data_IF_602672326258
#
_entry.id   IF_602672326258
#
_cell.length_a   1.000
_cell.length_b   1.000
_cell.length_c   1.000
_cell.angle_alpha   90.00
_cell.angle_beta   90.00
_cell.angle_gamma   90.00
#
_symmetry.space_group_name_H-M   'P 1'
#
loop_
_entity.id
_entity.type
_entity.pdbx_description
1 polymer ?
#
# COMPACT_ATOMS: atom_id res chain seq x y z
N UNK A 1 7.27 3.54 5.09
CA UNK A 1 7.81 3.81 4.03
C UNK A 1 9.14 4.45 3.44
N UNK A 2 9.72 5.18 4.21
CA UNK A 2 10.85 5.70 3.90
C UNK A 2 12.19 4.96 4.85
N UNK A 3 11.65 4.12 5.86
CA UNK A 3 13.11 3.78 6.45
C UNK A 3 12.83 2.48 6.47
N UNK A 4 12.24 1.56 5.56
CA UNK A 4 12.15 -0.01 5.58
C UNK A 4 13.03 0.02 4.54
N UNK A 5 13.58 -1.44 4.78
CA UNK A 5 14.62 -2.18 3.71
C UNK A 5 14.45 -2.08 2.10
N UNK A 6 13.30 -1.61 2.17
CA UNK A 6 12.57 -1.44 0.63
C UNK A 6 11.96 0.27 0.09
N UNK A 7 12.09 0.64 1.15
CA UNK A 7 12.48 2.44 1.80
C UNK A 7 13.16 3.11 0.31
N UNK A 8 12.79 4.65 0.34
CA UNK A 8 13.20 5.08 -0.41
C UNK A 8 14.73 5.03 0.53
N UNK A 9 14.75 5.08 1.52
CA UNK A 9 16.13 5.71 1.76
C UNK A 9 17.42 3.73 1.91
N UNK A 10 18.31 3.76 2.31
CA UNK A 10 19.24 2.72 2.18
C UNK A 10 18.98 1.98 3.35
N UNK A 11 19.13 0.39 3.10
CA UNK A 11 18.79 -0.61 4.42
C UNK A 11 19.91 -0.10 5.54
N UNK A 12 20.58 0.75 5.54
CA UNK A 12 21.51 1.52 6.42
C UNK A 12 20.75 2.42 7.73
N UNK A 13 19.85 3.36 7.08
CA UNK A 13 18.75 4.18 7.28
C UNK A 13 17.26 3.69 7.60
N UNK A 14 17.16 2.84 9.06
CA UNK A 14 16.36 2.19 9.55
C UNK A 14 15.52 3.24 10.61
N UNK A 15 13.97 3.19 10.53
CA UNK A 15 13.25 3.89 11.35
C UNK A 15 14.20 4.15 12.93
N UNK A 16 14.24 2.82 13.72
CA UNK A 16 14.80 2.42 14.61
C UNK A 16 15.84 3.39 14.91
N UNK A 17 16.73 3.60 14.08
CA UNK A 17 18.32 4.19 14.22
C UNK A 17 17.77 5.77 14.05
N UNK A 18 16.35 5.92 13.92
CA UNK A 18 16.53 7.63 13.12
C UNK A 18 16.97 8.60 14.25
N UNK A 19 16.59 8.17 15.51
CA UNK A 19 17.36 9.23 16.58
C UNK A 19 18.77 9.24 16.51
N UNK A 20 19.70 8.25 16.52
CA UNK A 20 21.35 7.92 15.75
C UNK A 20 21.51 8.73 14.76
N UNK A 21 21.10 8.36 13.27
CA UNK A 21 21.13 8.73 12.32
C UNK A 21 21.12 10.58 12.18
N UNK A 22 19.94 11.19 13.14
CA UNK A 22 19.26 12.38 12.75
C UNK A 22 20.63 13.83 12.81
N UNK A 23 21.60 13.92 13.57
CA UNK A 23 23.03 14.26 13.22
C UNK A 23 23.06 14.44 11.93
N UNK A 24 23.36 13.29 10.96
CA UNK A 24 24.13 12.86 10.29
C UNK A 24 23.07 13.76 9.06
N UNK A 25 21.88 13.24 8.63
CA UNK A 25 20.74 13.66 8.05
C UNK A 25 20.76 15.28 8.18
N UNK A 26 20.69 15.59 9.13
CA UNK A 26 19.87 16.81 9.10
C UNK A 26 21.04 17.80 10.49
N UNK A 27 22.10 17.96 9.77
CA UNK A 27 23.25 18.82 10.89
C UNK A 27 22.28 19.94 11.66
N UNK A 28 22.48 20.76 12.88
CA UNK A 28 21.31 21.58 13.26
C UNK A 28 21.91 22.80 12.74
N UNK A 29 22.98 22.74 12.71
CA UNK A 29 23.14 24.29 11.48
C UNK A 29 22.26 24.28 10.26
N UNK A 30 22.53 23.47 9.64
CA UNK A 30 21.93 23.07 7.99
C UNK A 30 20.25 23.19 8.15
N UNK A 31 19.99 22.54 9.38
CA UNK A 31 18.44 22.24 9.65
C UNK A 31 18.01 24.14 9.69
N UNK A 32 18.96 24.85 10.87
CA UNK A 32 18.47 26.02 10.86
C UNK A 32 18.77 27.58 10.28
N UNK A 33 19.24 27.10 9.32
CA UNK A 33 19.44 27.70 7.83
C UNK A 33 18.48 27.35 6.72
N UNK A 34 18.01 26.09 6.86
CA UNK A 34 16.99 25.88 5.93
C UNK A 34 15.61 26.57 6.79
N UNK A 35 15.28 26.04 8.05
CA UNK A 35 14.29 26.71 8.88
C UNK A 35 14.01 28.13 8.36
N UNK A 36 15.34 28.71 8.62
CA UNK A 36 15.23 30.51 8.19
C UNK A 36 14.97 30.88 7.20
N UNK A 37 15.40 30.28 6.31
CA UNK A 37 15.33 30.67 4.60
C UNK A 37 13.75 30.37 3.96
N UNK A 38 13.11 29.41 4.45
CA UNK A 38 11.66 29.12 4.50
C UNK A 38 10.88 30.18 5.25
N UNK A 39 11.13 30.38 6.36
CA UNK A 39 10.18 31.31 6.87
C UNK A 39 10.56 32.25 6.49
N UNK A 40 11.40 32.88 5.73
CA UNK A 40 11.84 34.63 4.87
C UNK A 40 11.05 34.50 3.75
N UNK A 41 10.60 32.86 2.70
CA UNK A 41 10.25 32.87 2.15
C UNK A 41 8.55 33.05 2.03
N UNK A 42 8.19 32.40 3.06
CA UNK A 42 6.94 32.07 3.78
C UNK A 42 6.26 33.53 4.05
N UNK A 43 7.06 34.51 4.63
CA UNK A 43 6.56 36.11 5.07
C UNK A 43 6.37 36.37 3.96
N UNK A 44 7.30 36.50 3.07
CA UNK A 44 6.45 37.43 1.72
C UNK A 44 5.19 36.60 1.01
N UNK A 45 4.85 35.67 1.60
CA UNK A 45 3.89 34.77 0.56
C UNK A 45 2.43 35.30 1.74
N UNK A 46 3.03 35.27 2.78
CA UNK A 46 1.64 35.46 3.83
C UNK A 46 1.25 36.86 4.40
N UNK A 47 0.12 36.96 4.12
CA UNK A 47 -0.62 38.24 4.31
C UNK A 47 -0.87 38.47 5.55
N UNK A 48 0.26 39.17 6.79
CA UNK A 48 0.54 39.11 8.34
C UNK A 48 0.19 41.02 7.93
N UNK A 49 -0.54 40.96 9.59
CA UNK A 49 -1.10 42.23 9.66
C UNK A 49 -0.02 43.10 10.10
N UNK A 50 1.51 41.87 10.49
CA UNK A 50 2.94 42.68 11.06
C UNK A 50 3.98 41.70 10.26
N UNK A 51 5.08 42.60 10.04
CA UNK A 51 6.14 42.11 9.00
C UNK A 51 7.23 41.70 10.27
N UNK A 52 7.69 41.20 9.88
CA UNK A 52 8.79 40.14 11.20
C UNK A 52 10.02 40.53 10.72
N UNK A 53 10.68 41.34 11.57
CA UNK A 53 12.16 41.15 11.10
C UNK A 53 13.12 40.24 10.99
N UNK A 54 14.13 39.89 10.39
CA UNK A 54 14.75 38.68 9.98
C UNK A 54 15.31 38.00 11.25
N UNK A 55 15.84 39.39 12.24
CA UNK A 55 16.49 38.56 12.81
C UNK A 55 15.41 37.78 14.08
N UNK A 56 14.39 38.37 14.36
CA UNK A 56 13.43 37.46 14.86
C UNK A 56 13.10 36.53 14.19
N UNK A 57 13.43 36.07 12.69
CA UNK A 57 12.90 34.88 12.30
C UNK A 57 14.19 34.29 12.31
N UNK A 58 15.55 34.33 12.29
CA UNK A 58 16.51 33.76 12.53
C UNK A 58 16.35 33.50 14.28
N UNK A 59 16.15 34.03 15.39
CA UNK A 59 15.78 33.68 16.59
C UNK A 59 14.72 32.78 16.87
N UNK A 60 13.98 32.79 16.22
CA UNK A 60 12.45 31.78 16.37
C UNK A 60 13.13 30.38 16.03
N UNK A 61 13.67 30.38 14.30
CA UNK A 61 14.36 29.27 13.89
C UNK A 61 15.70 28.68 14.73
N UNK A 62 16.15 29.22 15.13
CA UNK A 62 17.26 29.03 16.16
C UNK A 62 16.61 28.21 17.54
N UNK A 63 15.85 28.86 17.69
CA UNK A 63 14.95 28.23 19.14
C UNK A 63 14.07 27.06 18.66
N UNK A 64 13.63 26.89 17.58
CA UNK A 64 12.47 25.57 17.10
C UNK A 64 13.41 24.52 16.84
N UNK A 65 14.21 25.12 15.94
CA UNK A 65 15.74 23.72 15.69
C UNK A 65 16.44 23.09 16.95
N UNK A 66 17.16 24.00 17.95
CA UNK A 66 17.05 23.33 19.09
C UNK A 66 16.03 22.43 20.03
N UNK A 67 14.73 23.07 20.07
CA UNK A 67 14.16 22.49 20.90
C UNK A 67 14.15 21.01 20.21
N UNK A 68 14.20 21.02 18.51
CA UNK A 68 13.66 19.85 17.97
C UNK A 68 14.88 18.63 18.53
N UNK A 69 16.31 19.30 18.02
CA UNK A 69 17.67 18.87 18.24
C UNK A 69 18.25 17.98 20.01
N UNK A 70 17.02 19.02 20.70
CA UNK A 70 16.93 18.78 22.01
C UNK A 70 16.26 17.00 22.43
N UNK A 71 15.03 17.52 21.89
CA UNK A 71 13.94 16.75 22.32
C UNK A 71 13.81 15.22 21.39
N UNK A 72 14.78 15.36 20.24
CA UNK A 72 14.84 13.54 19.76
C UNK A 72 16.15 12.75 20.62
N UNK A 73 17.22 13.06 20.89
CA UNK A 73 18.02 12.30 22.20
C UNK A 73 17.31 11.72 22.83
N UNK A 74 16.68 12.37 23.54
CA UNK A 74 15.86 12.40 25.12
C UNK A 74 14.16 11.70 24.88
N UNK A 75 13.65 12.55 23.68
CA UNK A 75 12.29 11.52 24.40
C UNK A 75 11.70 11.01 22.78
N UNK A 76 12.37 10.85 21.65
CA UNK A 76 12.17 9.74 20.74
C UNK A 76 12.59 8.37 20.91
N UNK A 77 10.90 7.93 21.93
CA UNK A 77 11.14 6.18 22.01
C UNK A 77 10.80 5.48 21.00
N UNK A 78 12.01 5.18 20.62
CA UNK A 78 12.88 4.50 19.19
C UNK A 78 12.76 3.19 19.51
N UNK A 79 12.35 1.98 19.01
CA UNK A 79 11.93 0.86 19.14
C UNK A 79 13.75 0.55 18.93
N UNK A 80 14.10 -0.89 19.84
CA UNK A 80 15.62 -1.27 18.95
C UNK A 80 15.31 -1.77 17.78
N UNK A 81 16.03 -1.34 17.24
CA UNK A 81 16.51 -2.20 15.84
C UNK A 81 17.02 -4.02 16.34
N UNK A 82 17.30 -4.57 17.19
CA UNK A 82 17.63 -5.92 17.45
C UNK A 82 16.43 -6.98 17.10
N UNK A 83 15.49 -6.62 17.09
CA UNK A 83 14.85 -7.80 16.53
C UNK A 83 14.59 -7.63 15.03
N UNK A 84 15.52 -6.81 14.05
CA UNK A 84 16.01 -7.65 13.21
C UNK A 84 17.54 -7.81 12.69
N UNK A 85 17.79 -7.34 13.93
CA UNK A 85 19.87 -7.99 14.28
C UNK A 85 19.68 -9.46 14.15
N UNK A 86 18.86 -10.35 15.12
CA UNK A 86 18.96 -11.78 15.39
C UNK A 86 19.45 -12.26 13.81
N UNK A 87 18.65 -11.58 12.54
CA UNK A 87 19.31 -12.28 11.47
C UNK A 87 19.23 -10.78 10.83
N UNK A 88 20.60 -10.15 10.98
CA UNK A 88 21.12 -9.13 10.33
C UNK A 88 21.07 -9.94 8.65
N UNK A 89 20.74 -9.23 7.63
CA UNK A 89 20.52 -9.11 6.35
C UNK A 89 20.01 -10.47 5.74
N UNK A 90 19.23 -11.60 6.59
CA UNK A 90 18.16 -12.26 5.84
C UNK A 90 17.15 -11.55 5.25
N UNK A 91 17.47 -11.78 3.53
CA UNK A 91 16.81 -11.45 2.11
C UNK A 91 15.81 -12.17 2.01
N UNK A 92 15.19 -13.09 2.77
CA UNK A 92 14.16 -13.96 2.93
C UNK A 92 12.78 -13.67 4.10
N UNK A 93 13.00 -13.26 4.94
CA UNK A 93 12.23 -12.93 6.07
C UNK A 93 11.24 -11.19 5.55
N UNK A 94 10.71 -11.37 4.62
CA UNK A 94 9.72 -11.10 3.62
C UNK A 94 8.58 -10.52 4.71
N UNK A 95 8.52 -9.16 5.66
CA UNK A 95 7.53 -8.99 6.73
C UNK A 95 6.20 -8.18 5.92
N UNK A 96 5.64 -8.33 5.58
CA UNK A 96 4.44 -7.97 4.47
C UNK A 96 3.61 -7.35 5.75
N UNK A 97 3.53 -5.85 5.45
CA UNK A 97 2.13 -5.29 6.27
C UNK A 97 1.47 -4.54 5.54
N UNK A 98 0.18 -5.00 4.82
CA UNK A 98 -0.41 -4.46 4.07
C UNK A 98 -1.79 -4.30 4.25
N UNK A 99 -2.87 -3.35 3.64
CA UNK A 99 -4.19 -3.84 3.56
C UNK A 99 -4.35 -3.80 1.75
N UNK A 100 -4.69 -5.32 2.21
CA UNK A 100 -4.88 -5.94 0.63
C UNK A 100 -6.34 -5.76 0.37
N UNK A 101 -6.76 -5.75 -0.61
CA UNK A 101 -8.42 -5.39 -1.50
C UNK A 101 -8.12 -6.14 -2.74
N UNK A 102 -8.71 -7.52 -2.12
CA UNK A 102 -9.11 -8.37 -3.23
C UNK A 102 -10.23 -8.20 -4.36
N UNK A 103 -10.17 -7.76 -5.46
CA UNK A 103 -11.27 -7.59 -5.95
C UNK A 103 -11.62 -8.82 -7.17
N UNK A 104 -12.89 -9.62 -6.76
CA UNK A 104 -13.08 -10.74 -7.50
C UNK A 104 -14.05 -10.56 -8.50
N UNK A 105 -13.78 -11.30 -10.14
CA UNK A 105 -14.79 -11.44 -10.76
C UNK A 105 -15.45 -12.26 -10.25
N UNK A 106 -16.61 -12.81 -10.52
CA UNK A 106 -17.67 -14.06 -10.39
C UNK A 106 -17.41 -14.89 -11.83
N UNK A 107 -17.12 -14.14 -12.66
CA UNK A 107 -17.39 -15.10 -13.64
C UNK A 107 -16.43 -16.32 -13.90
N UNK A 108 -15.19 -16.55 -12.84
CA UNK A 108 -14.25 -17.11 -12.40
C UNK A 108 -14.99 -18.30 -11.95
N UNK A 109 -14.96 -19.56 -12.87
CA UNK A 109 -15.16 -20.80 -11.49
C UNK A 109 -14.88 -20.58 -10.03
N UNK A 110 -15.95 -20.93 -9.04
CA UNK A 110 -15.53 -20.90 -7.53
C UNK A 110 -14.42 -21.76 -7.37
N UNK A 111 -14.14 -22.91 -7.66
CA UNK A 111 -13.27 -23.65 -7.24
C UNK A 111 -11.84 -22.99 -7.82
N UNK A 112 -11.59 -22.12 -8.21
CA UNK A 112 -10.26 -21.77 -9.10
C UNK A 112 -9.82 -20.38 -8.65
N UNK A 113 -10.86 -19.67 -7.97
CA UNK A 113 -11.13 -18.53 -7.76
C UNK A 113 -10.32 -18.34 -5.98
N UNK A 114 -11.25 -19.50 -5.22
CA UNK A 114 -11.12 -19.91 -3.83
C UNK A 114 -9.91 -20.74 -3.98
N UNK A 115 -8.97 -21.35 -4.33
CA UNK A 115 -7.73 -21.96 -4.79
C UNK A 115 -6.86 -20.67 -4.67
N UNK A 116 -7.14 -19.49 -5.38
CA UNK A 116 -6.06 -18.96 -5.68
C UNK A 116 -5.87 -17.57 -4.69
N UNK A 117 -7.24 -17.32 -4.64
CA UNK A 117 -7.38 -16.46 -2.94
C UNK A 117 -6.70 -17.16 -2.26
N UNK A 118 -7.01 -18.30 -1.64
CA UNK A 118 -6.51 -19.09 -0.37
C UNK A 118 -4.77 -19.32 0.04
N UNK A 119 -4.02 -19.32 -1.21
CA UNK A 119 -2.82 -19.66 -1.88
C UNK A 119 -2.01 -18.18 -1.52
N UNK A 120 -3.08 -17.43 -2.20
CA UNK A 120 -1.99 -15.74 -1.96
C UNK A 120 -1.85 -15.28 -0.67
N UNK A 121 -3.65 -15.23 0.47
CA UNK A 121 -3.34 -15.12 1.71
C UNK A 121 -2.41 -15.83 2.84
N UNK A 122 -2.24 -17.12 2.33
CA UNK A 122 -1.64 -17.83 2.91
C UNK A 122 0.01 -17.75 2.92
N UNK A 123 0.16 -17.63 1.49
CA UNK A 123 1.91 -17.03 1.20
C UNK A 123 2.06 -15.78 1.54
N UNK A 124 1.48 -14.61 1.80
CA UNK A 124 1.33 -13.40 2.50
C UNK A 124 1.19 -13.46 3.94
N UNK A 125 1.14 -14.30 4.85
CA UNK A 125 0.77 -14.65 6.14
C UNK A 125 0.00 -13.29 6.93
N UNK A 126 -1.18 -13.33 6.11
CA UNK A 126 -2.09 -12.81 6.53
C UNK A 126 -2.04 -12.58 8.52
N UNK A 127 -2.53 -11.84 9.08
CA UNK A 127 -2.63 -11.34 10.29
C UNK A 127 -1.02 -11.55 10.95
N UNK A 128 -0.45 -12.17 10.95
CA UNK A 128 0.95 -12.16 11.68
C UNK A 128 1.69 -11.18 11.76
N UNK A 129 1.81 -10.43 10.71
CA UNK A 129 2.89 -9.14 10.54
C UNK A 129 2.15 -8.06 10.34
N UNK A 130 0.74 -7.89 10.33
CA UNK A 130 -0.10 -6.98 10.68
C UNK A 130 -0.89 -6.37 8.94
N UNK A 131 -0.88 -7.99 8.29
CA UNK A 131 -1.78 -7.60 6.82
C UNK A 131 -2.89 -7.39 7.21
N UNK A 132 -3.91 -6.51 6.67
CA UNK A 132 -5.39 -7.32 6.69
C UNK A 132 -5.98 -6.99 5.56
N UNK A 133 -6.97 -7.89 5.11
CA UNK A 133 -7.67 -8.29 3.47
C UNK A 133 -8.85 -8.42 4.10
N UNK A 134 -9.67 -7.61 2.77
CA UNK A 134 -10.84 -7.41 2.22
C UNK A 134 -11.42 -7.75 0.87
N UNK A 135 -12.40 -8.56 0.91
CA UNK A 135 -12.58 -9.16 -0.38
C UNK A 135 -13.95 -8.69 -0.78
N UNK A 136 -13.68 -8.09 -2.13
CA UNK A 136 -14.73 -7.11 -3.16
C UNK A 136 -15.37 -8.01 -4.04
N UNK A 137 -16.54 -7.54 -4.47
CA UNK A 137 -16.81 -8.08 -6.40
C UNK A 137 -16.46 -7.22 -7.08
N UNK A 138 -15.91 -7.43 -7.90
CA UNK A 138 -15.18 -6.56 -9.45
C UNK A 138 -16.50 -6.16 -10.33
N UNK A 139 -17.44 -6.61 -10.26
CA UNK A 139 -18.35 -5.83 -11.00
C UNK A 139 -18.93 -4.68 -10.33
N UNK A 140 -19.46 -4.76 -9.00
CA UNK A 140 -20.11 -3.52 -8.14
C UNK A 140 -19.87 -3.33 -7.25
N UNK A 141 -18.69 -3.76 -6.78
CA UNK A 141 -17.77 -3.17 -5.41
C UNK A 141 -18.07 -3.31 -4.02
N UNK A 142 -19.09 -4.25 -4.21
CA UNK A 142 -19.72 -5.04 -2.93
C UNK A 142 -18.92 -5.61 -2.29
N UNK A 143 -18.33 -5.47 -0.86
CA UNK A 143 -17.70 -6.35 0.21
C UNK A 143 -18.46 -7.90 0.06
N UNK A 144 -17.54 -8.37 -0.27
CA UNK A 144 -17.81 -10.26 0.24
C UNK A 144 -17.38 -10.87 1.43
N UNK A 145 -16.10 -10.44 1.85
CA UNK A 145 -15.55 -10.52 3.14
C UNK A 145 -15.00 -9.32 3.61
N UNK A 146 -15.69 -8.85 5.23
CA UNK A 146 -15.16 -7.91 5.71
C UNK A 146 -13.56 -7.75 5.68
N UNK A 147 -13.08 -6.71 6.38
CA UNK A 147 -11.77 -6.42 6.80
C UNK A 147 -11.57 -7.58 7.49
N UNK A 148 -10.43 -8.23 7.62
CA UNK A 148 -10.05 -8.93 8.95
C UNK A 148 -8.77 -9.66 8.42
N UNK A 149 -7.93 -10.11 9.66
CA UNK A 149 -6.67 -10.03 9.82
C UNK A 149 -6.49 -11.97 9.90
N UNK A 150 -7.85 -12.58 10.02
CA UNK A 150 -8.03 -14.48 10.56
C UNK A 150 -8.41 -15.16 8.90
N UNK A 151 -7.56 -15.82 8.28
CA UNK A 151 -7.69 -16.59 7.20
C UNK A 151 -9.17 -17.93 7.50
N UNK A 152 -9.79 -18.26 8.72
CA UNK A 152 -10.61 -18.35 8.73
C UNK A 152 -11.88 -17.92 8.23
N UNK A 153 -11.99 -16.64 8.26
CA UNK A 153 -13.22 -15.50 7.83
C UNK A 153 -13.51 -16.09 6.49
N UNK A 154 -12.46 -16.03 5.73
CA UNK A 154 -12.60 -16.19 4.09
C UNK A 154 -13.19 -17.32 3.96
N UNK A 155 -12.74 -18.44 4.34
CA UNK A 155 -13.28 -19.96 4.30
C UNK A 155 -14.48 -20.20 4.65
N UNK A 156 -14.90 -19.18 5.57
CA UNK A 156 -16.41 -19.20 6.12
C UNK A 156 -17.47 -18.77 5.21
N UNK A 157 -17.10 -17.70 5.26
CA UNK A 157 -17.95 -16.69 4.45
C UNK A 157 -17.83 -16.50 2.73
N UNK A 158 -16.75 -17.16 2.45
CA UNK A 158 -16.87 -16.93 1.00
C UNK A 158 -17.04 -19.19 0.13
N UNK A 159 -18.78 -19.39 0.30
CA UNK A 159 -18.61 -20.24 0.07
C UNK A 159 -19.27 -20.41 -1.46
N UNK A 160 -19.64 -21.58 -2.20
CA UNK A 160 -19.60 -21.67 -3.59
C UNK A 160 -21.32 -21.45 -3.29
N UNK A 161 -21.66 -21.72 -2.87
CA UNK A 161 -23.58 -20.85 -3.16
C UNK A 161 -23.49 -19.44 -2.94
N UNK A 162 -22.41 -18.88 -2.09
CA UNK A 162 -22.31 -17.51 -2.33
C UNK A 162 -21.68 -17.00 -3.88
N UNK A 163 -21.14 -17.59 -4.30
CA UNK A 163 -19.94 -17.12 -5.14
C UNK A 163 -21.29 -17.24 -6.40
N UNK A 164 -22.08 -18.12 -6.69
CA UNK A 164 -23.02 -18.13 -7.80
C UNK A 164 -24.27 -17.19 -7.56
N UNK A 165 -24.30 -16.15 -6.33
CA UNK A 165 -25.34 -15.39 -6.37
C UNK A 165 -24.74 -13.94 -6.47
N UNK A 166 -23.75 -13.83 -6.89
CA UNK A 166 -22.47 -12.72 -7.16
C UNK A 166 -23.00 -12.05 -8.49
N UNK A 167 -22.62 -10.84 -9.10
CA UNK A 167 -22.47 -10.47 -10.31
C UNK A 167 -21.71 -10.75 -11.02
N UNK A 168 -21.65 -11.03 -12.34
CA UNK A 168 -20.50 -11.61 -13.01
C UNK A 168 -19.81 -10.10 -13.63
N UNK A 169 -18.61 -10.33 -14.12
CA UNK A 169 -17.69 -9.83 -15.01
C UNK A 169 -16.95 -8.00 -14.06
N UNK A 170 -16.47 -7.31 -14.63
CA UNK A 170 -15.79 -6.51 -14.53
C UNK A 170 -16.20 -4.53 -14.54
N UNK A 171 -15.92 -4.17 -13.98
CA UNK A 171 -16.15 -2.65 -13.74
C UNK A 171 -15.57 -1.72 -13.17
N UNK A 172 -14.56 -1.34 -14.09
CA UNK A 172 -13.50 -0.83 -13.11
C UNK A 172 -13.97 0.53 -13.02
N UNK A 173 -14.68 1.55 -13.00
CA UNK A 173 -15.00 2.85 -12.42
C UNK A 173 -15.60 2.09 -11.06
N UNK A 174 -16.73 0.88 -10.97
CA UNK A 174 -16.77 0.86 -9.67
C UNK A 174 -15.81 0.23 -8.58
N UNK A 175 -14.72 -0.57 -9.34
CA UNK A 175 -13.66 -0.84 -8.62
C UNK A 175 -12.85 0.47 -8.15
N UNK A 176 -12.82 1.41 -8.79
CA UNK A 176 -12.00 2.57 -8.11
C UNK A 176 -12.42 3.29 -7.49
N UNK A 177 -13.94 3.64 -7.62
CA UNK A 177 -14.75 4.69 -6.53
C UNK A 177 -15.02 3.33 -5.26
N UNK A 178 -14.87 2.51 -5.24
CA UNK A 178 -14.65 1.47 -3.70
C UNK A 178 -13.53 1.23 -3.31
N UNK A 179 -12.14 1.61 -4.00
CA UNK A 179 -11.19 1.54 -3.38
C UNK A 179 -10.76 2.93 -3.06
N UNK A 180 -11.42 4.28 -3.57
CA UNK A 180 -11.43 5.71 -3.22
C UNK A 180 -12.05 5.86 -1.70
N UNK A 181 -13.65 4.77 -1.50
CA UNK A 181 -14.06 4.84 -0.21
C UNK A 181 -13.29 4.07 0.61
N UNK A 182 -12.52 2.94 0.12
CA UNK A 182 -12.14 2.13 1.38
C UNK A 182 -10.77 2.97 2.14
N UNK A 183 -10.47 3.38 1.06
CA UNK A 183 -8.49 4.18 1.39
C UNK A 183 -9.29 5.45 2.38
N UNK A 184 -10.01 6.51 1.96
CA UNK A 184 -10.29 7.08 2.61
C UNK A 184 -10.85 6.80 4.00
N UNK A 185 -11.58 5.68 4.54
CA UNK A 185 -12.55 5.21 5.35
C UNK A 185 -11.29 4.67 6.22
N UNK A 186 -9.91 4.25 5.84
CA UNK A 186 -9.05 3.70 6.95
C UNK A 186 -8.17 5.42 7.08
N UNK A 187 -7.58 5.83 6.15
CA UNK A 187 -6.63 7.25 6.35
C UNK A 187 -7.95 8.07 7.43
N UNK A 188 -9.79 8.02 7.40
CA UNK A 188 -10.11 8.82 8.41
C UNK A 188 -10.15 8.08 9.39
N UNK A 189 -9.82 6.63 9.61
CA UNK A 189 -9.79 5.78 10.90
C UNK A 189 -8.18 6.48 11.75
N UNK A 190 -6.97 6.07 10.52
CA UNK A 190 -5.88 6.45 11.25
C UNK A 190 -5.42 7.75 11.55
N UNK A 191 -6.39 8.93 11.25
CA UNK A 191 -6.26 10.31 11.32
C UNK A 191 -7.12 10.24 13.15
N UNK A 192 -8.36 9.93 13.40
CA UNK A 192 -8.85 9.85 14.58
C UNK A 192 -8.40 8.95 15.63
N UNK A 193 -7.51 7.90 15.62
CA UNK A 193 -6.25 7.35 16.43
C UNK A 193 -4.96 7.99 16.31
N UNK A 194 -5.02 8.95 16.00
CA UNK A 194 -3.65 9.67 15.64
C UNK A 194 -2.37 8.47 15.06
N UNK A 195 -2.59 7.52 14.42
CA UNK A 195 -1.54 6.51 14.19
C UNK A 195 -1.60 6.31 12.68
N UNK A 196 -0.92 6.63 11.89
CA UNK A 196 -0.55 6.96 11.03
C UNK A 196 0.65 5.23 10.67
N UNK A 197 -0.82 3.95 10.30
CA UNK A 197 0.10 2.83 10.32
C UNK A 197 1.09 2.03 9.28
N UNK A 198 1.36 3.20 8.41
CA UNK A 198 2.33 2.72 7.34
C UNK A 198 2.55 1.35 6.48
N UNK A 199 0.94 0.89 6.23
CA UNK A 199 0.71 -0.65 5.77
C UNK A 199 0.51 0.20 4.29
N UNK A 200 1.02 -0.72 3.32
CA UNK A 200 1.02 -0.59 1.92
C UNK A 200 -0.42 -0.97 1.63
N UNK A 201 -0.43 -0.28 0.76
CA UNK A 201 -2.06 -0.42 0.25
C UNK A 201 -2.14 -1.18 -1.15
N UNK A 202 -2.77 -2.26 -1.78
CA UNK A 202 -2.46 -2.97 -2.32
C UNK A 202 -3.95 -3.35 -3.12
N UNK A 203 -4.26 -3.02 -4.07
CA UNK A 203 -5.76 -3.11 -4.98
C UNK A 203 -5.30 -4.53 -5.91
N UNK A 204 -5.65 -5.75 -5.62
CA UNK A 204 -5.97 -7.47 -6.50
C UNK A 204 -6.60 -7.34 -7.42
N UNK A 205 -6.79 -6.68 -8.58
CA UNK A 205 -8.01 -7.41 -9.04
C UNK A 205 -8.24 -8.96 -9.90
N UNK A 206 -8.44 -9.68 -9.25
CA UNK A 206 -8.62 -11.03 -10.44
C UNK A 206 -9.49 -10.87 -11.42
N UNK A 207 -9.25 -11.01 -12.52
CA UNK A 207 -10.35 -10.56 -13.61
C UNK A 207 -10.47 -11.69 -14.48
N UNK A 208 -11.43 -12.56 -15.42
CA UNK A 208 -11.59 -13.50 -16.68
C UNK A 208 -11.30 -13.02 -17.55
N UNK A 209 -12.23 -12.99 -18.49
CA UNK A 209 -11.69 -12.76 -19.90
C UNK A 209 -12.19 -11.13 -20.44
N UNK A 210 -12.79 -10.54 -19.52
CA UNK A 210 -13.54 -9.12 -19.87
C UNK A 210 -12.80 -8.57 -20.26
N UNK A 211 -13.70 -7.87 -21.22
CA UNK A 211 -12.73 -6.33 -21.99
C UNK A 211 -13.57 -5.10 -21.39
N UNK A 212 -12.29 -4.45 -21.00
CA UNK A 212 -12.69 -3.27 -21.09
C UNK A 212 -13.32 -1.73 -21.96
N UNK A 213 -14.21 -1.27 -21.46
CA UNK A 213 -14.61 -0.30 -22.50
C UNK A 213 -13.74 1.05 -23.29
N UNK A 214 -13.93 1.83 -24.08
CA UNK A 214 -12.68 2.66 -24.18
C UNK A 214 -13.67 4.01 -22.88
N UNK A 215 -14.68 3.92 -22.94
CA UNK A 215 -15.46 4.90 -22.31
C UNK A 215 -14.92 4.59 -20.64
N UNK A 216 -14.51 3.42 -19.97
CA UNK A 216 -13.91 2.99 -18.89
C UNK A 216 -12.70 3.56 -18.56
N UNK A 217 -11.70 3.69 -19.30
CA UNK A 217 -10.55 3.72 -19.42
C UNK A 217 -10.38 4.90 -19.60
N UNK A 218 -10.72 6.32 -20.44
CA UNK A 218 -10.82 7.43 -20.01
C UNK A 218 -11.14 7.99 -18.27
N UNK A 219 -11.89 6.98 -17.64
CA UNK A 219 -12.27 7.20 -17.01
C UNK A 219 -11.28 6.81 -15.96
N UNK A 220 -10.85 5.50 -15.85
CA UNK A 220 -9.63 5.34 -15.16
C UNK A 220 -8.47 5.88 -15.28
N UNK A 221 -7.67 6.27 -16.02
CA UNK A 221 -6.88 7.09 -16.27
C UNK A 221 -6.93 8.71 -15.67
N UNK A 222 -7.95 9.20 -15.30
CA UNK A 222 -8.28 10.56 -14.82
C UNK A 222 -8.39 10.07 -13.69
N UNK A 223 -8.68 9.18 -13.20
CA UNK A 223 -9.09 8.62 -11.67
C UNK A 223 -7.58 7.76 -10.72
N UNK A 224 -6.72 7.20 -11.55
CA UNK A 224 -5.96 6.69 -11.67
C UNK A 224 -4.63 8.27 -11.15
N UNK A 225 -4.50 8.90 -11.79
CA UNK A 225 -3.89 10.96 -11.50
C UNK A 225 -4.17 10.83 -10.42
N UNK A 226 -5.82 10.90 -9.58
CA UNK A 226 -5.94 11.12 -8.49
C UNK A 226 -5.47 10.14 -7.26
N UNK A 227 -5.32 9.49 -7.73
CA UNK A 227 -4.85 8.25 -6.38
C UNK A 227 -2.84 8.45 -6.73
N UNK A 228 -2.92 8.73 -7.57
CA UNK A 228 -1.28 8.65 -7.74
C UNK A 228 -0.84 10.38 -6.20
N UNK A 229 -1.67 11.21 -6.43
CA UNK A 229 -1.63 12.27 -5.92
C UNK A 229 -2.08 11.94 -4.23
N UNK A 230 -3.42 11.48 -3.91
CA UNK A 230 -3.81 11.78 -2.54
C UNK A 230 -3.46 10.17 -2.18
N UNK A 231 -3.18 9.20 -2.78
CA UNK A 231 -2.77 7.94 -2.37
C UNK A 231 -1.50 7.55 -2.89
N UNK A 232 -0.25 7.74 -2.57
CA UNK A 232 1.08 7.78 -3.49
C UNK A 232 1.43 6.08 -3.18
N UNK A 233 1.00 5.17 -2.53
CA UNK A 233 1.22 4.14 -2.07
C UNK A 233 0.61 3.29 -2.20
N UNK A 234 -1.00 3.48 -3.01
CA UNK A 234 -1.91 2.68 -3.59
C UNK A 234 -1.25 2.12 -4.79
N UNK A 235 -1.61 0.41 -4.81
CA UNK A 235 -1.16 -0.41 -5.90
C UNK A 235 -1.70 -1.32 -6.52
N UNK A 236 -1.93 -1.08 -7.69
CA UNK A 236 -3.07 -2.14 -8.43
C UNK A 236 -2.26 -2.93 -9.23
N UNK A 237 -2.29 -4.19 -8.62
CA UNK A 237 -2.04 -5.20 -9.31
C UNK A 237 -3.03 -6.08 -10.35
N UNK A 238 -2.66 -6.93 -11.39
CA UNK A 238 -4.07 -7.19 -12.29
C UNK A 238 -3.72 -8.51 -12.08
N UNK A 239 -4.63 -9.61 -12.39
CA UNK A 239 -4.26 -10.99 -11.93
C UNK A 239 -5.34 -11.74 -13.09
N UNK A 240 -5.19 -11.80 -14.48
CA UNK A 240 -6.48 -11.50 -15.54
C UNK A 240 -6.02 -12.85 -16.28
N UNK A 241 -7.25 -13.64 -16.82
CA UNK A 241 -7.08 -14.79 -17.75
C UNK A 241 -6.80 -13.97 -19.24
N UNK A 242 -6.38 -14.65 -20.44
CA UNK A 242 -6.47 -14.44 -21.59
C UNK A 242 -5.24 -13.15 -21.81
N UNK A 243 -5.26 -12.35 -22.80
CA UNK A 243 -4.22 -10.99 -22.85
C UNK A 243 -4.35 -10.37 -21.31
N UNK A 244 -3.20 -10.65 -20.57
CA UNK A 244 -3.08 -9.57 -19.71
C UNK A 244 -2.57 -8.24 -20.04
N UNK A 245 -2.33 -7.68 -21.04
CA UNK A 245 -1.70 -6.28 -21.87
C UNK A 245 -2.45 -5.60 -21.62
N UNK A 246 -4.05 -5.62 -21.76
CA UNK A 246 -5.17 -5.21 -21.56
C UNK A 246 -5.04 -4.28 -20.62
N UNK A 247 -4.34 -4.36 -19.46
CA UNK A 247 -4.53 -3.61 -18.60
C UNK A 247 -3.15 -3.12 -17.69
N UNK A 248 -2.14 -2.92 -19.52
CA UNK A 248 -0.99 -2.16 -18.74
C UNK A 248 -1.25 -0.63 -18.92
N UNK A 249 -2.47 0.03 -18.65
CA UNK A 249 -2.80 1.38 -18.97
C UNK A 249 -3.33 2.01 -17.43
N UNK A 250 -3.55 0.46 -16.85
CA UNK A 250 -4.25 0.81 -15.64
C UNK A 250 -2.98 0.72 -14.20
N UNK A 251 -1.90 0.40 -14.40
CA UNK A 251 -1.12 -0.30 -13.64
C UNK A 251 0.15 0.73 -13.44
N UNK A 252 1.08 0.77 -12.64
CA UNK A 252 2.47 1.98 -12.68
C UNK A 252 3.71 1.19 -13.06
N UNK A 253 3.58 -0.02 -13.20
CA UNK A 253 4.93 -0.90 -14.17
C UNK A 253 4.23 -1.99 -14.86
N UNK A 254 3.80 -2.14 -16.42
CA UNK A 254 3.08 -3.09 -17.13
C UNK A 254 4.35 -4.61 -16.85
N UNK A 255 5.27 -4.71 -16.73
CA UNK A 255 5.85 -5.73 -16.48
C UNK A 255 5.92 -6.53 -15.09
N UNK A 256 5.54 -5.70 -14.47
CA UNK A 256 5.46 -6.14 -12.45
C UNK A 256 4.39 -6.52 -11.90
N UNK A 257 3.39 -5.46 -12.61
CA UNK A 257 2.29 -5.34 -12.10
C UNK A 257 1.19 -5.86 -12.69
N UNK A 258 1.14 -6.67 -13.64
CA UNK A 258 0.20 -7.32 -14.40
C UNK A 258 0.64 -9.21 -14.91
N UNK A 259 -0.23 -9.71 -14.66
CA UNK A 259 -0.09 -11.24 -14.10
C UNK A 259 -0.71 -12.36 -15.04
N UNK A 260 -0.76 -12.62 -15.68
CA UNK A 260 -1.39 -13.78 -16.45
C UNK A 260 -1.90 -14.77 -15.61
N UNK A 261 -3.23 -15.23 -15.25
CA UNK A 261 -3.86 -16.16 -14.66
C UNK A 261 -4.37 -17.48 -15.63
N UNK A 262 -4.23 -18.44 -15.44
CA UNK A 262 -4.99 -19.36 -16.10
C UNK A 262 -5.87 -20.21 -15.67
N UNK A 263 -7.13 -20.90 -16.28
CA UNK A 263 -7.54 -21.95 -15.21
C UNK A 263 -7.37 -23.02 -14.94
N UNK A 264 -7.73 -23.64 -13.93
CA UNK A 264 -7.00 -24.63 -13.62
C UNK A 264 -7.56 -25.91 -13.99
N UNK A 265 -7.06 -26.20 -14.98
CA UNK A 265 -7.29 -28.18 -15.58
C UNK A 265 -7.88 -28.86 -14.35
N UNK A 266 -8.92 -29.85 -14.68
CA UNK A 266 -9.04 -30.85 -13.86
C UNK A 266 -7.74 -32.11 -13.70
N UNK A 267 -7.22 -32.23 -12.94
CA UNK A 267 -5.51 -32.90 -12.56
C UNK A 267 -4.79 -32.65 -12.58
N UNK A 268 -4.76 -30.83 -12.21
CA UNK A 268 -2.90 -30.24 -12.79
C UNK A 268 -2.58 -30.38 -10.73
N UNK A 269 -1.29 -30.55 -10.10
CA UNK A 269 -0.69 -30.34 -9.28
C UNK A 269 -0.87 -29.34 -9.00
N UNK A 270 -0.80 -29.26 -7.41
CA UNK A 270 -0.93 -28.13 -6.61
C UNK A 270 0.00 -26.57 -6.79
N UNK A 271 1.16 -27.76 -7.64
CA UNK A 271 2.77 -26.70 -7.53
C UNK A 271 2.34 -25.73 -8.90
N UNK A 272 1.29 -25.90 -9.91
CA UNK A 272 1.22 -25.03 -10.70
C UNK A 272 0.61 -23.59 -10.56
N UNK A 273 -0.46 -24.02 -9.42
CA UNK A 273 -0.82 -22.45 -9.11
C UNK A 273 -0.12 -21.72 -8.35
N UNK A 274 1.19 -22.53 -7.15
CA UNK A 274 2.01 -21.81 -6.31
C UNK A 274 3.30 -21.32 -7.43
N UNK A 275 3.75 -21.76 -8.75
CA UNK A 275 4.29 -21.37 -9.98
C UNK A 275 3.54 -19.84 -10.51
N UNK A 276 2.61 -19.82 -10.56
CA UNK A 276 1.57 -18.96 -11.17
C UNK A 276 1.25 -17.84 -10.44
N UNK A 277 1.65 -17.71 -9.18
CA UNK A 277 1.18 -17.09 -8.04
C UNK A 277 1.98 -16.57 -7.48
N UNK A 278 3.08 -17.36 -7.48
CA UNK A 278 4.45 -16.60 -6.98
C UNK A 278 5.42 -15.25 -7.35
N UNK A 279 5.13 -14.84 -8.87
CA UNK A 279 5.66 -13.51 -8.95
C UNK A 279 4.49 -12.53 -8.77
N UNK A 280 3.17 -12.85 -8.39
CA UNK A 280 2.08 -12.06 -7.36
C UNK A 280 2.79 -11.78 -6.23
N UNK A 281 2.75 -13.12 -5.32
CA UNK A 281 3.06 -12.97 -3.46
C UNK A 281 4.35 -12.67 -3.76
N UNK A 282 5.44 -12.63 -4.36
CA UNK A 282 6.84 -11.97 -4.33
C UNK A 282 6.22 -10.30 -4.87
N UNK A 283 5.80 -9.70 -5.46
CA UNK A 283 5.40 -8.30 -5.44
C UNK A 283 4.55 -7.48 -4.85
N UNK A 284 3.70 -8.76 -3.88
CA UNK A 284 3.07 -8.23 -2.69
C UNK A 284 3.80 -7.85 -1.75
N UNK A 285 4.81 -8.84 -1.26
CA UNK A 285 5.53 -8.87 -0.39
C UNK A 285 6.98 -7.65 -0.74
N UNK A 286 7.50 -7.37 -1.95
CA UNK A 286 8.21 -6.30 -2.39
C UNK A 286 7.76 -4.96 -2.21
N UNK A 287 6.15 -4.41 -1.91
CA UNK A 287 5.89 -3.37 -1.50
C UNK A 287 6.62 -2.71 -0.28
N UNK A 288 7.09 -1.71 -0.15
CA UNK A 288 7.34 -0.74 1.02
C UNK A 288 6.05 -0.79 2.19
N UNK A 289 6.34 -0.90 3.37
CA UNK A 289 5.54 -0.37 4.37
C UNK A 289 6.17 0.90 4.61
#
# INVERSE_FOLDING_TARGET
MYYSHRGVFNDTVRSCNRRDLFTTVAPTQQLREQTAAFSTVLEKEMVMPYTVPQDTINSFSASATEALANYIPSALNDLTCEATAIVMNDPTVWRAASDLYIFIDAAWPHRDVYSVVSNILDSVEVGRFGTNYTILNARDGNVIVNSTQFLSDFHMTYTAERHQTLPTGLNIPNVFRRMREETNNVMAAERRTNNLSGRSKIALVIVHTDRVSEGDTNFAIQHLQIFREEVPDLRFLYLAAGEPSRFNRFVRDERRDVFPLRELETGVVVDTIRVQLTPVIHRIQQEPR
#
